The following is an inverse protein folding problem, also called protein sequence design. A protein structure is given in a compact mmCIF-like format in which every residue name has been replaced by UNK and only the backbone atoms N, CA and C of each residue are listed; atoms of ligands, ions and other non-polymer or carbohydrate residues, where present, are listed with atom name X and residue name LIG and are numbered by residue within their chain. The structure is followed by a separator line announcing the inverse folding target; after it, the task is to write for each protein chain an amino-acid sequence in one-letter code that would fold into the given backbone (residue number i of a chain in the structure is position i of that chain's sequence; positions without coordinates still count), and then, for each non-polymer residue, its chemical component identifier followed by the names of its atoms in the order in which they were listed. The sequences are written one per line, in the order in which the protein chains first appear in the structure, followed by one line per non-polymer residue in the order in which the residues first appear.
data_IF_027845371091
#
_entry.id   IF_027845371091
#
_cell.length_a   1.000
_cell.length_b   1.000
_cell.length_c   1.000
_cell.angle_alpha   90.00
_cell.angle_beta   90.00
_cell.angle_gamma   90.00
#
_symmetry.space_group_name_H-M   'P 1'
#
loop_
_entity.id
_entity.type
_entity.pdbx_description
1 polymer ?
#
# COMPACT_ATOMS: atom_id res chain seq x y z
N UNK A 1 19.76 -1.29 -8.85
CA UNK A 1 18.89 -0.56 -7.89
C UNK A 1 18.66 -0.87 -6.65
N UNK A 2 19.39 -0.28 -5.73
CA UNK A 2 19.15 -0.30 -3.97
C UNK A 2 17.76 -1.10 -3.64
N UNK A 3 17.44 -1.96 -2.58
CA UNK A 3 16.68 -2.01 -1.92
C UNK A 3 15.64 -0.79 -1.78
N UNK A 4 15.90 -0.14 -0.57
CA UNK A 4 15.33 1.41 -0.47
C UNK A 4 14.86 2.01 -1.50
N UNK A 5 15.41 2.32 -3.25
CA UNK A 5 15.13 3.38 -4.17
C UNK A 5 14.04 2.10 -4.62
N UNK A 6 13.68 0.58 -4.51
CA UNK A 6 12.56 -0.26 -5.23
C UNK A 6 11.70 -0.12 -4.19
N UNK A 7 11.73 0.00 -2.71
CA UNK A 7 10.77 0.15 -1.97
C UNK A 7 9.83 1.27 -2.23
N UNK A 8 10.64 2.41 -2.15
CA UNK A 8 10.51 4.07 -2.71
C UNK A 8 9.62 4.20 -3.61
N UNK A 9 9.96 3.09 -4.63
CA UNK A 9 9.45 3.26 -6.65
C UNK A 9 8.03 2.30 -6.63
N UNK A 10 7.71 1.38 -6.00
CA UNK A 10 6.79 0.06 -5.54
C UNK A 10 5.38 0.75 -5.72
N UNK A 11 5.58 2.27 -5.25
CA UNK A 11 4.01 2.87 -5.20
C UNK A 11 3.50 3.38 -6.24
N UNK A 12 1.78 3.19 -6.62
CA UNK A 12 0.93 3.11 -7.24
C UNK A 12 0.72 4.58 -8.01
N UNK A 13 1.28 5.11 -9.01
CA UNK A 13 0.71 6.08 -9.84
C UNK A 13 -0.61 5.82 -10.50
N UNK A 14 -1.64 4.91 -10.98
CA UNK A 14 -1.98 4.89 -11.64
C UNK A 14 -3.39 4.49 -10.55
N UNK A 15 -4.66 4.73 -10.90
CA UNK A 15 -6.18 3.97 -9.93
C UNK A 15 -6.64 3.43 -10.53
N UNK A 16 -6.74 3.59 -11.93
CA UNK A 16 -7.85 3.45 -12.53
C UNK A 16 -8.54 1.67 -13.17
N UNK A 17 -7.62 1.18 -12.84
CA UNK A 17 -7.89 -0.59 -12.99
C UNK A 17 -8.07 -1.53 -11.59
N UNK A 18 -8.37 -0.70 -10.54
CA UNK A 18 -8.24 -1.53 -8.54
C UNK A 18 -9.38 -2.23 -8.81
N UNK A 19 -11.02 -2.16 -9.67
CA UNK A 19 -12.15 -2.76 -9.36
C UNK A 19 -11.78 -4.21 -10.13
N UNK A 20 -11.72 -4.22 -11.18
CA UNK A 20 -11.45 -4.91 -12.02
C UNK A 20 -10.60 -6.62 -11.64
N UNK A 21 -10.84 -7.65 -11.64
CA UNK A 21 -9.74 -8.81 -11.13
C UNK A 21 -9.45 -9.07 -12.29
N UNK A 22 -9.39 -8.49 -13.37
CA UNK A 22 -9.00 -8.85 -15.30
C UNK A 22 -8.12 -7.73 -15.12
N UNK A 23 -7.86 -6.58 -14.92
CA UNK A 23 -7.28 -5.36 -15.04
C UNK A 23 -5.49 -5.76 -14.56
N UNK A 24 -4.66 -5.21 -15.30
CA UNK A 24 -3.70 -4.98 -14.87
C UNK A 24 -2.89 -4.54 -13.87
N UNK A 25 -1.76 -5.06 -13.36
CA UNK A 25 -1.40 -4.04 -11.72
C UNK A 25 -1.42 -2.36 -11.84
N UNK A 26 -1.40 -1.80 -11.03
CA UNK A 26 -1.35 -0.28 -11.22
C UNK A 26 0.11 -0.62 -11.52
N UNK A 27 0.41 1.49 -12.23
CA UNK A 27 1.40 1.70 -13.39
C UNK A 27 2.25 2.20 -11.78
N UNK A 28 3.66 1.59 -11.56
CA UNK A 28 4.45 2.13 -10.79
C UNK A 28 5.73 2.81 -11.37
N UNK A 29 6.37 3.58 -10.76
CA UNK A 29 7.80 4.52 -11.10
C UNK A 29 8.65 3.35 -11.21
N UNK A 30 8.80 2.03 -10.80
CA UNK A 30 9.76 0.90 -11.03
C UNK A 30 9.49 0.30 -12.16
N UNK A 31 7.66 0.41 -12.92
CA UNK A 31 7.56 -0.07 -14.09
C UNK A 31 8.46 0.85 -15.38
N UNK A 32 7.96 2.35 -15.22
CA UNK A 32 8.81 3.06 -16.23
C UNK A 32 10.28 2.50 -15.86
N UNK A 33 11.32 2.67 -14.97
CA UNK A 33 12.72 3.16 -14.19
C UNK A 33 12.99 1.28 -15.19
N UNK A 34 12.61 0.38 -14.78
CA UNK A 34 13.33 -1.05 -14.86
C UNK A 34 12.51 -2.19 -16.36
N UNK A 35 11.14 -0.77 -16.60
CA UNK A 35 10.54 -1.68 -17.70
C UNK A 35 10.48 -3.18 -17.52
N UNK A 36 10.03 -3.78 -16.38
CA UNK A 36 9.75 -4.63 -15.63
C UNK A 36 8.14 -4.20 -15.12
N UNK A 37 7.74 -5.58 -14.98
CA UNK A 37 6.18 -5.43 -14.09
C UNK A 37 6.45 -6.23 -13.06
N UNK A 38 7.75 -6.57 -12.52
CA UNK A 38 8.29 -7.52 -11.57
C UNK A 38 7.95 -6.71 -9.96
N UNK A 39 7.31 -7.16 -9.25
CA UNK A 39 6.78 -6.65 -7.97
C UNK A 39 7.85 -7.56 -6.64
N UNK A 40 8.94 -6.98 -6.53
CA UNK A 40 9.90 -6.99 -5.91
C UNK A 40 9.23 -7.70 -4.47
N UNK A 41 8.51 -8.97 -4.03
CA UNK A 41 7.89 -9.45 -2.59
C UNK A 41 9.30 -9.46 -1.96
N UNK A 42 9.24 -9.33 -0.68
CA UNK A 42 10.36 -10.06 0.34
C UNK A 42 10.50 -10.98 -0.08
N UNK A 43 11.59 -11.64 0.29
CA UNK A 43 11.70 -13.29 0.44
C UNK A 43 10.98 -13.78 1.67
N UNK A 44 10.27 -14.90 1.48
CA UNK A 44 9.40 -15.80 2.70
C UNK A 44 9.93 -15.74 4.26
N UNK A 45 10.36 -15.01 4.90
CA UNK A 45 10.78 -14.68 6.20
C UNK A 45 10.14 -14.15 6.89
N UNK A 46 10.16 -13.96 8.26
CA UNK A 46 10.36 -13.41 9.21
C UNK A 46 11.64 -13.45 9.70
N UNK A 47 12.17 -11.43 9.49
CA UNK A 47 13.67 -11.19 9.88
C UNK A 47 12.96 -10.55 11.01
N UNK A 48 13.89 -11.17 11.87
CA UNK A 48 13.81 -10.21 13.83
C UNK A 48 14.92 -9.72 13.69
N UNK A 49 14.94 -8.86 14.99
CA UNK A 49 16.11 -7.66 15.43
C UNK A 49 17.58 -8.39 15.83
N UNK A 50 17.26 -9.74 15.45
CA UNK A 50 18.79 -10.41 16.16
C UNK A 50 19.07 -10.97 14.63
N UNK A 51 18.14 -10.40 13.15
CA UNK A 51 19.31 -10.81 11.76
C UNK A 51 20.31 -9.17 11.96
N UNK A 52 20.17 -8.47 12.81
CA UNK A 52 20.93 -7.05 12.86
C UNK A 52 22.19 -7.99 12.80
N UNK A 53 22.71 -9.14 13.98
CA UNK A 53 24.01 -9.40 14.19
C UNK A 53 24.10 -10.58 13.73
N UNK A 54 23.64 -11.20 12.70
CA UNK A 54 23.34 -11.88 11.65
C UNK A 54 24.80 -11.96 11.12
N UNK A 55 25.52 -13.06 10.51
CA UNK A 55 26.55 -13.49 9.92
C UNK A 55 26.60 -13.59 8.43
N UNK A 56 25.34 -13.77 8.53
CA UNK A 56 24.71 -13.57 6.61
C UNK A 56 24.39 -12.60 6.28
N UNK A 57 24.95 -12.24 6.13
CA UNK A 57 24.97 -10.33 5.23
C UNK A 57 23.58 -10.23 4.76
N UNK A 58 22.91 -10.99 3.55
CA UNK A 58 21.27 -11.04 3.36
C UNK A 58 20.50 -11.15 4.19
N UNK A 59 20.50 -11.27 5.59
CA UNK A 59 19.24 -11.50 6.53
C UNK A 59 19.56 -10.18 7.18
N UNK A 60 20.94 -9.42 7.20
CA UNK A 60 20.97 -8.06 8.21
C UNK A 60 20.26 -7.14 6.98
N UNK A 61 20.71 -7.42 5.56
CA UNK A 61 19.92 -6.09 4.58
C UNK A 61 18.34 -6.40 4.09
N UNK A 62 17.72 -7.69 4.77
CA UNK A 62 16.48 -7.98 4.73
C UNK A 62 15.96 -7.00 5.94
N UNK A 63 16.41 -7.38 7.29
CA UNK A 63 15.44 -6.80 8.32
C UNK A 63 15.71 -5.08 8.07
N UNK A 64 16.93 -4.77 7.59
CA UNK A 64 17.09 -3.22 7.23
C UNK A 64 16.00 -2.33 6.45
N UNK A 65 16.10 -3.03 5.53
CA UNK A 65 15.03 -2.97 4.04
C UNK A 65 13.39 -2.86 4.83
N UNK A 66 13.24 -3.73 5.81
CA UNK A 66 11.80 -4.18 6.42
C UNK A 66 11.83 -2.82 7.36
N UNK A 67 12.50 -2.78 8.22
CA UNK A 67 12.58 -1.38 9.21
C UNK A 67 12.78 -0.22 8.43
N UNK A 68 13.04 0.09 6.98
CA UNK A 68 13.02 0.97 6.46
C UNK A 68 11.84 1.51 5.95
N UNK A 69 11.21 0.14 5.17
CA UNK A 69 9.85 -0.03 4.93
C UNK A 69 8.64 0.33 5.88
N UNK A 70 8.56 -0.27 6.99
CA UNK A 70 8.12 0.59 7.76
C UNK A 70 7.93 1.81 8.41
N UNK A 71 9.16 2.36 8.44
CA UNK A 71 9.46 3.96 9.14
C UNK A 71 8.89 4.72 7.90
N UNK A 72 9.49 4.57 6.24
CA UNK A 72 8.93 4.90 5.28
C UNK A 72 7.65 4.80 4.41
N UNK A 73 6.60 3.80 5.28
CA UNK A 73 5.10 4.12 4.71
C UNK A 73 4.79 5.21 6.43
N UNK A 74 5.06 4.87 7.10
CA UNK A 74 4.50 5.56 8.54
C UNK A 74 4.38 7.36 7.87
N UNK A 75 6.01 7.57 7.83
CA UNK A 75 6.20 9.03 7.58
C UNK A 75 5.73 9.48 6.59
N UNK A 76 6.31 8.77 5.44
CA UNK A 76 5.43 9.22 4.16
C UNK A 76 4.03 9.41 3.99
N UNK A 77 3.54 8.66 4.46
CA UNK A 77 1.83 8.51 3.97
C UNK A 77 1.24 9.86 4.81
N UNK A 78 1.77 9.83 6.25
CA UNK A 78 1.53 11.28 7.17
C UNK A 78 1.74 12.58 6.57
N UNK A 79 3.09 12.67 5.64
CA UNK A 79 3.37 13.51 4.99
C UNK A 79 2.23 14.09 3.76
N UNK A 80 1.92 13.25 3.32
CA UNK A 80 0.50 13.35 2.11
C UNK A 80 -0.36 13.88 2.43
N UNK A 81 -1.07 12.90 3.97
CA UNK A 81 -1.77 13.61 4.52
C UNK A 81 -1.21 14.87 5.09
N UNK A 82 -0.82 16.07 4.55
CA UNK A 82 -0.41 17.48 5.03
C UNK A 82 -1.83 17.77 5.84
N UNK A 83 -1.92 17.91 7.31
CA UNK A 83 -2.95 18.42 8.53
C UNK A 83 -2.73 19.51 8.10
N UNK A 84 -2.86 20.83 7.45
CA UNK A 84 -2.66 22.30 7.83
C UNK A 84 -3.50 21.70 8.49
N UNK A 85 -3.28 22.65 9.90
CA UNK A 85 -4.43 23.15 10.83
C UNK A 85 -5.88 23.40 10.42
N UNK A 86 -6.88 23.34 10.78
CA UNK A 86 -8.35 23.44 10.03
C UNK A 86 -8.46 25.05 9.70
N UNK A 87 -8.05 25.37 8.73
CA UNK A 87 -7.83 26.94 8.04
C UNK A 87 -9.38 26.71 7.08
N UNK A 88 -9.19 25.96 6.53
CA UNK A 88 -10.64 25.53 5.63
C UNK A 88 -11.32 24.13 5.75
N UNK A 89 -12.45 24.18 5.53
CA UNK A 89 -12.84 22.86 5.08
C UNK A 89 -12.61 21.90 3.84
N UNK A 90 -12.39 21.43 3.75
CA UNK A 90 -12.15 20.40 2.41
C UNK A 90 -12.93 19.61 1.99
N UNK A 91 -13.09 18.88 0.87
CA UNK A 91 -14.27 17.83 0.51
C UNK A 91 -14.37 16.92 1.25
N UNK A 92 -15.55 16.58 1.36
CA UNK A 92 -15.80 15.41 2.22
C UNK A 92 -15.23 13.80 1.05
N UNK A 93 -15.06 12.52 2.42
CA UNK A 93 -14.68 11.63 1.08
C UNK A 93 -16.39 11.05 0.65
N UNK A 94 -16.60 10.73 -0.72
CA UNK A 94 -17.32 10.74 -1.21
C UNK A 94 -17.66 8.72 -1.26
N UNK A 95 -18.58 7.90 -1.74
CA UNK A 95 -18.49 6.71 -2.30
C UNK A 95 -17.95 6.78 -4.14
N UNK A 96 -17.30 5.77 -4.39
CA UNK A 96 -16.41 5.81 -5.90
C UNK A 96 -15.15 6.19 -4.89
N UNK A 97 -14.44 6.84 -3.96
CA UNK A 97 -13.23 7.63 -3.94
C UNK A 97 -12.51 6.46 -3.85
N UNK A 98 -10.99 6.05 -4.68
CA UNK A 98 -10.16 5.23 -3.95
C UNK A 98 -9.16 5.96 -2.96
N UNK A 99 -8.84 5.09 -1.98
CA UNK A 99 -8.40 5.73 -1.17
C UNK A 99 -6.93 4.35 -0.34
N UNK A 100 -5.72 4.78 -0.12
CA UNK A 100 -4.75 4.05 0.37
C UNK A 100 -4.90 3.57 1.80
N UNK A 101 -4.78 2.62 2.03
CA UNK A 101 -5.36 1.49 3.56
C UNK A 101 -3.55 2.12 4.24
N UNK A 102 -3.93 2.49 5.25
CA UNK A 102 -2.33 2.67 6.36
C UNK A 102 -2.81 1.47 7.29
N UNK A 103 -2.18 0.02 6.88
CA UNK A 103 -2.50 -0.97 7.62
C UNK A 103 -0.76 -1.68 8.54
N UNK A 104 -0.69 -1.36 9.76
CA UNK A 104 1.17 -1.31 10.56
C UNK A 104 1.31 -2.81 9.94
N UNK A 105 0.31 -3.91 9.17
CA UNK A 105 0.94 -5.73 9.35
C UNK A 105 1.29 -5.38 7.68
N UNK A 106 0.84 -4.31 6.68
CA UNK A 106 1.41 -4.85 5.79
C UNK A 106 2.99 -5.59 5.00
N UNK A 107 2.92 -6.33 4.26
CA UNK A 107 4.30 -6.74 4.18
C UNK A 107 5.17 -5.96 2.82
N UNK A 108 6.63 -5.96 3.03
CA UNK A 108 7.22 -4.89 2.12
C UNK A 108 6.96 -4.58 0.56
N UNK A 109 6.63 -3.57 0.56
CA UNK A 109 6.38 -2.93 -1.16
C UNK A 109 4.68 -3.66 -1.71
N UNK A 110 4.16 -3.75 -0.53
CA UNK A 110 2.10 -3.50 -1.00
C UNK A 110 1.97 -2.56 -0.12
N UNK A 111 1.17 -2.03 -1.03
CA UNK A 111 0.45 -0.80 -1.49
C UNK A 111 -0.73 -1.33 -1.71
N UNK A 112 -1.62 -1.40 -0.04
CA UNK A 112 -3.11 -1.32 -0.19
C UNK A 112 -3.91 -0.52 -0.70
N UNK A 113 -4.61 -0.59 -1.82
CA UNK A 113 -5.60 0.64 -1.63
C UNK A 113 -6.89 -0.13 -1.72
N UNK A 114 -8.12 0.62 -1.44
CA UNK A 114 -9.66 0.54 -1.18
C UNK A 114 -10.34 1.48 -2.25
N UNK A 115 -11.83 1.06 -1.96
CA UNK A 115 -12.61 2.28 -2.84
C UNK A 115 -13.92 2.13 -2.18
N UNK A 116 -13.76 3.65 -1.74
CA UNK A 116 -15.35 3.85 -0.59
C UNK A 116 -16.58 3.37 -1.12
N UNK A 117 -17.45 2.15 -0.80
CA UNK A 117 -18.69 1.82 -1.16
C UNK A 117 -19.71 2.46 -0.13
N UNK A 118 -19.39 3.03 1.13
CA UNK A 118 -19.95 3.91 2.07
C UNK A 118 -19.79 4.84 2.40
N UNK A 119 -20.06 6.43 2.68
CA UNK A 119 -20.11 6.77 3.49
C UNK A 119 -20.98 7.03 5.28
N UNK A 120 -20.19 7.35 6.10
CA UNK A 120 -20.97 7.74 6.98
C UNK A 120 -21.00 9.37 7.79
N UNK A 121 -21.62 9.96 7.79
CA UNK A 121 -22.21 11.35 8.15
C UNK A 121 -22.31 11.77 9.20
N UNK A 122 -21.24 12.16 10.02
CA UNK A 122 -21.69 12.84 11.34
C UNK A 122 -22.28 13.86 11.79
N UNK A 123 -22.67 14.29 12.88
CA UNK A 123 -23.62 15.16 13.05
C UNK A 123 -23.31 16.69 12.69
N UNK A 124 -21.80 16.87 12.29
CA UNK A 124 -22.02 17.86 12.07
C UNK A 124 -21.30 18.21 10.69
N UNK A 125 -22.32 17.13 9.51
CA UNK A 125 -22.25 16.68 8.28
C UNK A 125 -20.43 16.32 7.83
N UNK A 126 -20.10 16.14 8.41
CA UNK A 126 -18.59 15.29 8.39
C UNK A 126 -17.97 14.20 7.95
N UNK A 127 -17.42 13.77 6.90
CA UNK A 127 -17.44 12.20 6.70
C UNK A 127 -15.86 11.61 7.50
N UNK A 128 -16.43 10.81 8.94
CA UNK A 128 -14.87 10.44 9.36
C UNK A 128 -14.92 9.16 9.13
N UNK A 129 -15.91 8.43 9.28
CA UNK A 129 -16.49 6.77 9.24
C UNK A 129 -16.56 6.62 7.10
N UNK A 130 -16.20 5.44 6.97
CA UNK A 130 -16.22 4.61 5.53
C UNK A 130 -15.78 3.43 5.86
N UNK A 131 -16.90 2.65 4.84
CA UNK A 131 -16.72 1.29 4.40
C UNK A 131 -15.69 1.22 3.11
N UNK A 132 -14.87 0.70 3.08
CA UNK A 132 -14.24 -0.02 2.17
C UNK A 132 -14.50 -1.22 1.10
N UNK A 133 -14.25 -1.44 -0.09
CA UNK A 133 -14.29 -2.87 -0.72
C UNK A 133 -12.67 -2.98 -1.34
N UNK A 134 -11.77 -3.63 -0.69
CA UNK A 134 -10.94 -4.05 -1.21
C UNK A 134 -10.60 -5.58 -2.05
N UNK A 135 -9.51 -5.22 -2.93
CA UNK A 135 -9.29 -6.55 -3.45
C UNK A 135 -8.22 -7.29 -2.88
N UNK A 136 -9.49 -8.74 -3.07
CA UNK A 136 -8.14 -10.15 -2.44
C UNK A 136 -7.13 -10.09 -3.23
N UNK A 137 -5.59 -10.15 -2.38
CA UNK A 137 -4.68 -10.50 -2.67
C UNK A 137 -4.53 -11.99 -3.41
N UNK A 138 -5.40 -12.42 -2.95
CA UNK A 138 -5.66 -14.03 -2.59
C UNK A 138 -6.09 -14.06 -4.31
N UNK A 139 -4.41 -14.44 -5.05
CA UNK A 139 -4.85 -15.45 -6.41
C UNK A 139 -5.42 -16.60 -6.04
N UNK A 140 -6.56 -17.26 -6.99
CA UNK A 140 -6.69 -18.42 -7.26
C UNK A 140 -5.09 -19.12 -8.03
N UNK A 141 -5.29 -20.29 -8.19
CA UNK A 141 -4.42 -21.07 -8.61
C UNK A 141 -4.10 -21.34 -9.97
N UNK A 142 -5.36 -20.12 -10.79
CA UNK A 142 -5.30 -19.83 -11.75
C UNK A 142 -4.45 -18.37 -12.32
N UNK A 143 -4.16 -17.48 -10.91
CA UNK A 143 -3.72 -16.29 -11.07
C UNK A 143 -4.89 -14.99 -10.97
N UNK A 144 -6.30 -15.67 -10.69
CA UNK A 144 -7.27 -14.46 -10.77
C UNK A 144 -7.84 -14.12 -9.29
N UNK A 145 -7.75 -13.19 -9.49
CA UNK A 145 -8.05 -12.45 -7.55
C UNK A 145 -9.59 -12.92 -7.54
N UNK A 146 -9.56 -13.84 -6.54
CA UNK A 146 -10.91 -14.34 -5.55
C UNK A 146 -11.22 -13.01 -5.38
N UNK A 147 -12.71 -12.38 -5.43
CA UNK A 147 -13.81 -11.97 -5.12
C UNK A 147 -14.46 -12.45 -4.17
N UNK A 148 -13.91 -11.85 -2.56
CA UNK A 148 -15.06 -12.47 -1.51
C UNK A 148 -16.08 -11.07 -1.15
N UNK A 149 -16.72 -11.00 -1.16
CA UNK A 149 -18.05 -10.79 -0.59
C UNK A 149 -18.47 -10.74 0.71
N UNK A 150 -18.12 -10.60 1.40
CA UNK A 150 -18.31 -11.04 2.46
C UNK A 150 -18.02 -9.48 3.98
#
# INVERSE_FOLDING_TARGET
MSEATAIVNSRPLTLENLNDPLSVEPLTPNHLLTMKSAVFLPPPRNFMKNDVYSRKRWRRVQFLANEFWSRWRKEFLSNIQSRQKWIAPKRNLCVGDIVMIKDDNLVRNMWRLGRICKTFVDDDNLVRKVRLTVGSTNLDRRGVRKSKFT
#
